data_IF_325342558241
#
_entry.id   IF_325342558241
#
_cell.length_a   1.000
_cell.length_b   1.000
_cell.length_c   1.000
_cell.angle_alpha   90.00
_cell.angle_beta   90.00
_cell.angle_gamma   90.00
#
_symmetry.space_group_name_H-M   'P 1'
#
loop_
_entity.id
_entity.type
_entity.pdbx_description
1 polymer ?
#
# COMPACT_ATOMS: atom_id res chain seq x y z
N UNK A 1 -4.44 25.13 -34.15
CA UNK A 1 -3.13 25.22 -33.03
C UNK A 1 -3.40 23.65 -32.80
N UNK A 2 -2.88 22.59 -33.73
CA UNK A 2 -2.51 21.43 -33.83
C UNK A 2 -2.27 20.88 -31.75
N UNK A 3 -3.24 20.82 -31.17
CA UNK A 3 -2.51 20.60 -29.80
C UNK A 3 -1.90 19.04 -29.58
N UNK A 4 -2.14 18.40 -30.35
CA UNK A 4 -1.25 16.99 -30.50
C UNK A 4 -0.46 16.67 -31.71
N UNK A 5 0.35 17.61 -31.80
CA UNK A 5 1.97 17.55 -32.75
C UNK A 5 2.70 15.83 -32.60
N UNK A 6 2.85 15.27 -33.53
CA UNK A 6 3.75 13.76 -33.42
C UNK A 6 4.83 13.83 -32.29
N UNK A 7 5.91 15.43 -32.58
CA UNK A 7 6.78 15.85 -31.52
C UNK A 7 6.27 15.72 -30.09
N UNK A 8 5.20 16.61 -29.92
CA UNK A 8 5.24 16.93 -28.84
C UNK A 8 4.45 15.39 -27.94
N UNK A 9 3.74 14.68 -28.17
CA UNK A 9 3.12 13.21 -27.65
C UNK A 9 5.10 12.21 -27.56
N UNK A 10 5.78 12.29 -28.79
CA UNK A 10 6.82 11.61 -28.75
C UNK A 10 7.96 12.44 -27.59
N UNK A 11 8.13 13.31 -27.89
CA UNK A 11 9.00 14.11 -26.37
C UNK A 11 8.53 13.62 -25.24
N UNK A 12 7.09 14.42 -25.32
CA UNK A 12 6.65 13.80 -23.64
C UNK A 12 6.51 12.48 -22.99
N UNK A 13 6.24 11.48 -23.88
CA UNK A 13 6.26 9.84 -23.62
C UNK A 13 7.80 9.38 -23.32
N UNK A 14 8.69 10.09 -24.15
CA UNK A 14 10.24 9.20 -23.66
C UNK A 14 10.41 9.91 -22.38
N UNK A 15 10.18 11.39 -22.49
CA UNK A 15 10.69 12.17 -20.64
C UNK A 15 9.67 11.11 -19.83
N UNK A 16 8.46 10.80 -19.98
CA UNK A 16 7.27 10.16 -19.10
C UNK A 16 7.98 8.91 -18.61
N UNK A 17 8.59 7.88 -19.87
CA UNK A 17 8.89 6.55 -19.53
C UNK A 17 10.11 6.70 -18.58
N UNK A 18 10.91 7.34 -18.92
CA UNK A 18 12.01 7.73 -18.44
C UNK A 18 11.91 8.22 -16.88
N UNK A 19 11.09 9.17 -16.85
CA UNK A 19 11.00 9.50 -15.30
C UNK A 19 9.79 8.65 -14.72
N UNK A 20 9.20 8.00 -15.08
CA UNK A 20 8.19 6.83 -14.48
C UNK A 20 9.37 5.89 -14.31
N UNK A 21 10.27 5.27 -14.50
CA UNK A 21 11.09 3.93 -14.34
C UNK A 21 11.80 4.52 -13.40
N UNK A 22 12.57 5.93 -13.04
CA UNK A 22 12.92 6.39 -12.01
C UNK A 22 12.41 6.56 -10.61
N UNK A 23 11.39 6.99 -11.10
CA UNK A 23 10.30 6.96 -9.45
C UNK A 23 10.17 5.51 -9.29
N UNK A 24 9.50 4.37 -10.49
CA UNK A 24 9.38 3.56 -9.76
C UNK A 24 10.64 3.05 -9.14
N UNK A 25 12.21 3.20 -9.78
CA UNK A 25 13.23 2.27 -9.24
C UNK A 25 13.50 2.91 -7.86
N UNK A 26 13.18 4.45 -7.68
CA UNK A 26 13.53 4.43 -6.42
C UNK A 26 12.69 4.40 -5.06
N UNK A 27 11.50 3.59 -5.82
CA UNK A 27 10.28 3.20 -4.71
C UNK A 27 10.41 1.98 -4.61
N UNK A 28 11.13 0.82 -5.29
CA UNK A 28 11.17 -0.31 -5.50
C UNK A 28 11.04 -1.28 -4.01
N UNK A 29 11.82 -0.50 -3.20
CA UNK A 29 12.01 -1.27 -1.76
C UNK A 29 10.50 -1.14 -0.96
N UNK A 30 10.16 0.15 -1.04
CA UNK A 30 8.83 0.73 -0.54
C UNK A 30 7.41 0.03 -0.68
N UNK A 31 7.57 -0.69 -2.04
CA UNK A 31 6.94 -1.36 -2.67
C UNK A 31 6.25 -3.12 -1.99
N UNK A 32 7.54 -3.62 -1.65
CA UNK A 32 7.39 -4.50 -1.06
C UNK A 32 6.57 -4.49 0.62
N UNK A 33 6.97 -3.28 1.62
CA UNK A 33 5.88 -3.02 2.37
C UNK A 33 4.64 -2.64 2.66
N UNK A 34 4.24 -1.92 1.69
CA UNK A 34 2.93 -1.82 0.96
C UNK A 34 2.35 -2.82 0.49
N UNK A 35 2.76 -3.64 -0.37
CA UNK A 35 2.07 -4.98 -0.97
C UNK A 35 2.09 -5.80 -0.05
N UNK A 36 2.86 -5.76 0.94
CA UNK A 36 2.52 -6.36 2.34
C UNK A 36 0.95 -6.86 2.96
N UNK A 37 1.01 -7.84 3.36
CA UNK A 37 -0.75 -8.11 3.88
C UNK A 37 -0.76 -7.54 5.01
N UNK A 38 -1.69 -7.00 5.41
CA UNK A 38 -2.18 -5.46 6.48
C UNK A 38 -1.94 -6.57 7.42
N UNK A 39 -0.91 -5.57 8.11
CA UNK A 39 -0.11 -6.17 9.66
C UNK A 39 -1.35 -7.07 10.26
N UNK A 40 -0.71 -8.31 10.05
CA UNK A 40 -1.52 -9.40 10.79
C UNK A 40 -1.60 -8.95 12.28
N UNK A 41 -3.02 -8.63 13.21
CA UNK A 41 -3.58 -7.87 14.30
C UNK A 41 -2.73 -9.13 14.73
N UNK A 42 -2.04 -8.80 16.18
CA UNK A 42 -1.54 -10.04 17.01
C UNK A 42 -3.32 -10.98 17.23
N UNK A 43 -2.65 -12.20 17.61
CA UNK A 43 -4.34 -13.20 17.93
C UNK A 43 -4.58 -12.36 19.13
N UNK A 44 -5.60 -11.91 19.55
CA UNK A 44 -6.15 -11.65 21.04
C UNK A 44 -5.82 -13.17 21.72
N UNK A 45 -4.85 -12.65 22.78
CA UNK A 45 -4.69 -13.72 24.09
C UNK A 45 -5.99 -14.44 24.18
N UNK A 46 -6.62 -15.67 24.22
CA UNK A 46 -7.71 -16.02 25.13
C UNK A 46 -7.67 -15.59 26.51
N UNK A 47 -8.52 -14.64 26.63
CA UNK A 47 -8.75 -13.92 27.98
C UNK A 47 -9.14 -15.47 29.08
N UNK A 48 -8.56 -15.40 30.18
CA UNK A 48 -9.24 -16.07 31.36
C UNK A 48 -10.37 -16.22 31.32
N UNK A 49 -11.66 -17.44 31.66
CA UNK A 49 -12.86 -16.99 31.54
C UNK A 49 -12.94 -16.53 33.02
N UNK A 50 -14.10 -15.71 33.30
CA UNK A 50 -14.51 -15.43 34.56
C UNK A 50 -14.19 -15.97 35.62
N UNK A 51 -14.24 -15.79 37.11
CA UNK A 51 -14.08 -17.02 37.47
C UNK A 51 -15.78 -16.53 38.04
N UNK A 52 -16.55 -17.87 38.45
CA UNK A 52 -17.51 -18.48 38.90
C UNK A 52 -18.43 -17.91 40.25
N UNK A 53 -17.21 -16.63 41.23
CA UNK A 53 -17.40 -15.81 42.32
C UNK A 53 -17.93 -14.61 41.90
N UNK A 54 -17.62 -14.02 40.65
CA UNK A 54 -18.21 -12.75 40.20
C UNK A 54 -19.26 -13.05 39.40
N UNK A 55 -20.22 -14.12 38.76
CA UNK A 55 -21.38 -14.17 37.94
C UNK A 55 -22.63 -13.60 38.79
N UNK A 56 -23.55 -12.69 38.30
CA UNK A 56 -24.46 -12.04 39.01
C UNK A 56 -25.61 -12.41 38.73
N UNK A 57 -26.11 -13.98 38.69
CA UNK A 57 -27.58 -14.28 38.30
C UNK A 57 -28.79 -13.80 38.84
N UNK A 58 -29.58 -13.50 37.16
CA UNK A 58 -30.90 -12.67 38.10
C UNK A 58 -31.61 -13.15 38.87
#
# INVERSE_FOLDING_TARGET
>A
MRLFSSDLVRNFGIGFVVGALLVAGANAKSWSDELAPPAHAAQMAKAPAPSAEFVIVP
#
